data_IF_302728715355
#
_entry.id   IF_302728715355
#
_cell.length_a   1.000
_cell.length_b   1.000
_cell.length_c   1.000
_cell.angle_alpha   90.00
_cell.angle_beta   90.00
_cell.angle_gamma   90.00
#
_symmetry.space_group_name_H-M   'P 1'
#
loop_
_entity.id
_entity.type
_entity.pdbx_description
1 polymer ?
#
# COMPACT_ATOMS: atom_id res chain seq x y z
N UNK A 1 9.72 -0.71 31.78
CA UNK A 1 11.41 -0.46 30.74
C UNK A 1 10.66 -1.28 29.40
N UNK A 2 11.12 -0.80 28.42
CA UNK A 2 10.28 -1.78 26.90
C UNK A 2 11.85 -2.47 26.61
N UNK A 3 11.90 -3.90 26.17
CA UNK A 3 12.34 -4.81 26.03
C UNK A 3 13.71 -4.07 24.92
N UNK A 4 13.31 -3.48 23.96
CA UNK A 4 14.21 -2.48 23.21
C UNK A 4 14.63 -1.20 23.19
N UNK A 5 14.63 -1.21 24.79
CA UNK A 5 15.28 0.58 25.84
C UNK A 5 14.64 1.67 25.06
N UNK A 6 14.02 1.69 24.13
CA UNK A 6 13.01 3.25 23.72
C UNK A 6 12.54 3.60 24.56
N UNK A 7 12.36 5.36 24.56
CA UNK A 7 11.31 5.72 25.02
C UNK A 7 10.04 5.04 25.03
N UNK A 8 9.14 5.60 26.09
CA UNK A 8 7.61 5.44 25.77
C UNK A 8 7.10 5.96 24.41
N UNK A 9 7.11 7.16 24.48
CA UNK A 9 6.62 7.87 23.15
C UNK A 9 7.87 8.01 21.68
N UNK A 10 8.77 6.96 22.09
CA UNK A 10 10.02 6.53 20.87
C UNK A 10 8.89 6.01 19.49
N UNK A 11 8.94 6.37 18.72
CA UNK A 11 8.96 5.10 17.52
C UNK A 11 10.32 4.32 16.99
N UNK A 12 9.83 3.31 16.34
CA UNK A 12 11.21 1.98 16.42
C UNK A 12 11.68 3.31 15.13
N UNK A 13 12.77 2.69 15.03
CA UNK A 13 13.32 2.94 13.60
C UNK A 13 12.51 2.86 12.26
N UNK A 14 12.29 3.96 11.51
CA UNK A 14 11.52 3.84 10.44
C UNK A 14 12.75 4.20 9.31
N UNK A 15 12.45 3.36 8.13
CA UNK A 15 13.45 3.14 6.87
C UNK A 15 12.34 2.78 5.86
N UNK A 16 12.60 3.91 4.76
CA UNK A 16 11.52 4.03 3.61
C UNK A 16 12.83 3.75 2.54
N UNK A 17 13.04 2.33 1.58
CA UNK A 17 13.27 2.63 0.48
C UNK A 17 12.34 2.63 -0.78
N UNK A 18 12.56 3.71 -1.14
CA UNK A 18 11.69 3.74 -2.81
C UNK A 18 12.45 3.06 -3.87
N UNK A 19 11.62 2.48 -5.38
CA UNK A 19 12.02 2.37 -6.05
C UNK A 19 12.80 0.91 -5.80
N UNK A 20 12.08 0.17 -5.13
CA UNK A 20 12.50 -1.29 -4.61
C UNK A 20 12.43 -2.05 -5.85
N UNK A 21 11.32 -2.16 -6.05
CA UNK A 21 11.15 -3.31 -7.13
C UNK A 21 10.88 -2.18 -8.77
N UNK A 22 11.30 -2.90 -9.69
CA UNK A 22 11.61 -2.24 -11.20
C UNK A 22 10.40 -2.14 -11.85
N UNK A 23 9.31 -2.54 -12.01
CA UNK A 23 7.91 -2.78 -12.47
C UNK A 23 6.72 -1.82 -12.38
N UNK A 24 6.68 -1.62 -10.67
CA UNK A 24 5.41 -1.03 -10.21
C UNK A 24 6.03 0.33 -10.59
N UNK A 25 4.79 1.78 -11.02
CA UNK A 25 4.74 2.92 -11.15
C UNK A 25 5.74 3.29 -10.23
N UNK A 26 5.13 3.06 -8.81
CA UNK A 26 5.70 2.98 -7.60
C UNK A 26 5.77 1.70 -6.60
N UNK A 27 7.37 1.75 -5.77
CA UNK A 27 7.73 0.63 -5.57
C UNK A 27 8.46 0.83 -4.19
N UNK A 28 7.74 0.55 -2.95
CA UNK A 28 8.44 1.14 -1.72
C UNK A 28 8.58 -0.08 -0.40
N UNK A 29 9.92 -0.74 0.14
CA UNK A 29 10.01 -1.35 1.07
C UNK A 29 10.26 -0.31 2.40
N UNK A 30 8.98 -0.53 3.03
CA UNK A 30 9.11 0.63 4.67
C UNK A 30 9.58 -1.01 5.49
N UNK A 31 9.57 -0.12 6.33
CA UNK A 31 10.60 -0.84 8.06
C UNK A 31 10.32 -0.16 8.82
N UNK A 32 9.52 -0.57 10.06
CA UNK A 32 8.92 -0.20 10.98
C UNK A 32 10.35 -0.82 12.31
N UNK A 33 11.18 -0.83 12.57
CA UNK A 33 12.14 -1.94 12.98
C UNK A 33 11.69 -3.25 12.25
N UNK A 34 11.53 -4.54 12.61
CA UNK A 34 11.68 -5.64 12.27
C UNK A 34 10.77 -5.78 11.41
N UNK A 35 9.39 -5.03 11.59
CA UNK A 35 8.67 -5.26 10.67
C UNK A 35 8.54 -4.61 9.19
N UNK A 36 8.93 -5.58 8.18
CA UNK A 36 9.13 -4.83 7.15
C UNK A 36 7.89 -5.44 5.34
N UNK A 37 7.31 -4.50 5.05
CA UNK A 37 6.10 -4.35 4.02
C UNK A 37 6.75 -3.44 3.17
N UNK A 38 6.26 -4.52 1.79
CA UNK A 38 6.63 -3.98 0.08
C UNK A 38 5.50 -3.51 -0.10
N UNK A 39 5.29 -2.36 -0.34
CA UNK A 39 4.02 -1.59 -1.00
C UNK A 39 4.26 -1.10 -2.90
N UNK A 40 3.58 -1.79 -3.58
CA UNK A 40 3.41 -1.37 -4.78
C UNK A 40 2.23 -0.89 -5.16
N UNK A 41 2.48 0.66 -6.04
CA UNK A 41 1.48 0.83 -6.70
C UNK A 41 1.26 0.58 -8.17
N UNK A 42 0.57 -0.07 -8.55
CA UNK A 42 0.23 -0.18 -10.44
C UNK A 42 -1.05 0.64 -11.29
N UNK A 43 -0.60 1.40 -12.22
CA UNK A 43 -1.82 1.91 -12.31
C UNK A 43 -2.53 1.27 -13.60
N UNK A 44 -3.51 1.00 -13.62
CA UNK A 44 -4.71 0.69 -14.76
C UNK A 44 -5.36 1.97 -15.64
N UNK A 45 -5.36 1.63 -16.63
CA UNK A 45 -5.83 2.74 -17.32
C UNK A 45 -7.40 2.44 -17.58
N UNK A 46 -8.07 2.81 -16.81
CA UNK A 46 -9.35 1.99 -16.21
C UNK A 46 -9.86 2.31 -15.32
N UNK A 47 -11.38 2.27 -14.59
CA UNK A 47 -12.14 2.55 -13.65
C UNK A 47 -13.10 1.57 -13.69
N UNK A 48 -13.20 0.73 -12.37
CA UNK A 48 -14.42 0.40 -11.97
C UNK A 48 -16.01 0.67 -12.55
N UNK A 49 -16.10 -0.65 -12.79
CA UNK A 49 -17.74 0.03 -13.56
C UNK A 49 -19.05 0.76 -12.99
N UNK A 50 -18.90 0.72 -11.70
CA UNK A 50 -19.77 2.09 -11.27
C UNK A 50 -19.34 3.03 -11.47
N UNK A 51 -17.71 3.74 -11.60
CA UNK A 51 -17.14 4.69 -11.96
C UNK A 51 -17.16 5.27 -13.79
N UNK A 52 -17.37 4.24 -14.19
CA UNK A 52 -16.95 4.47 -15.53
C UNK A 52 -18.00 6.01 -16.53
N UNK A 53 -17.47 6.56 -16.93
CA UNK A 53 -17.88 7.77 -17.72
C UNK A 53 -18.03 8.83 -16.54
N UNK A 54 -17.89 8.79 -15.16
CA UNK A 54 -17.82 9.60 -14.29
C UNK A 54 -16.63 11.19 -14.25
N UNK A 55 -15.90 10.85 -14.86
CA UNK A 55 -14.36 11.94 -15.38
C UNK A 55 -13.64 11.34 -13.62
N UNK A 56 -14.09 10.50 -13.21
CA UNK A 56 -13.09 10.50 -11.68
C UNK A 56 -11.97 8.95 -12.00
N UNK A 57 -11.30 9.11 -10.94
CA UNK A 57 -10.66 8.11 -11.28
C UNK A 57 -10.99 7.33 -9.43
N UNK A 58 -9.61 5.87 -9.37
CA UNK A 58 -10.58 4.78 -8.53
C UNK A 58 -8.58 4.76 -7.46
N UNK A 59 -8.78 4.56 -6.35
CA UNK A 59 -7.78 4.02 -5.97
C UNK A 59 -7.64 2.76 -4.84
N UNK A 60 -7.42 1.33 -5.17
CA UNK A 60 -8.02 0.50 -4.42
C UNK A 60 -6.58 -0.05 -3.90
N UNK A 61 -6.59 -1.35 -2.98
CA UNK A 61 -5.68 -2.02 -2.07
C UNK A 61 -5.71 -3.02 -1.93
N UNK A 62 -4.70 -4.18 -1.62
CA UNK A 62 -4.38 -5.38 -1.25
C UNK A 62 -3.55 -6.11 -0.13
N UNK A 63 -3.65 -6.75 0.69
CA UNK A 63 -3.09 -6.93 2.03
C UNK A 63 -2.63 -8.00 1.89
N UNK A 64 -1.38 -8.98 1.98
CA UNK A 64 -0.99 -9.84 1.71
C UNK A 64 -0.11 -10.20 3.07
N UNK A 65 -0.03 -11.31 3.92
CA UNK A 65 1.05 -12.02 4.69
C UNK A 65 1.67 -12.70 4.26
N UNK A 66 3.30 -13.03 3.74
CA UNK A 66 3.79 -14.36 3.65
C UNK A 66 3.70 -15.22 4.56
N UNK A 67 3.71 -16.60 4.20
CA UNK A 67 3.57 -17.32 5.11
C UNK A 67 4.06 -17.48 6.45
N UNK A 68 5.65 -16.91 6.54
CA UNK A 68 6.61 -16.69 7.10
C UNK A 68 6.68 -15.34 7.64
N UNK A 69 6.18 -14.35 7.50
CA UNK A 69 6.48 -12.92 7.99
C UNK A 69 6.63 -13.14 9.54
N UNK A 70 5.47 -14.28 10.09
CA UNK A 70 5.19 -14.14 11.60
C UNK A 70 6.21 -15.42 12.35
N UNK A 71 6.34 -15.47 13.58
CA UNK A 71 7.16 -15.97 14.40
C UNK A 71 6.63 -17.36 13.79
N UNK A 72 5.45 -18.10 13.93
CA UNK A 72 4.57 -18.96 13.80
C UNK A 72 4.06 -19.14 11.89
N UNK A 73 4.35 -20.09 10.88
CA UNK A 73 4.19 -20.20 9.99
C UNK A 73 2.55 -20.02 9.73
N UNK A 74 2.04 -19.23 9.00
CA UNK A 74 0.46 -19.22 8.46
C UNK A 74 0.44 -20.17 6.89
N UNK A 75 -0.70 -20.40 6.50
CA UNK A 75 -1.00 -21.04 5.17
C UNK A 75 -1.22 -20.03 4.46
N UNK A 76 -0.83 -20.19 3.14
CA UNK A 76 -1.27 -18.67 2.09
C UNK A 76 -3.12 -19.24 1.80
N UNK A 77 -3.04 -17.77 2.19
CA UNK A 77 -4.82 -17.42 2.30
C UNK A 77 -5.72 -18.20 0.41
N UNK A 78 -4.70 -18.16 -0.48
CA UNK A 78 -4.84 -18.77 -1.57
C UNK A 78 -4.94 -20.68 -1.61
N UNK A 79 -4.39 -21.46 -0.90
CA UNK A 79 -3.96 -22.49 -0.75
C UNK A 79 -5.74 -23.09 0.15
N UNK A 80 -6.12 -22.06 1.02
CA UNK A 80 -7.18 -22.02 1.92
C UNK A 80 -8.65 -21.62 1.27
N UNK A 81 -8.06 -21.10 -0.12
CA UNK A 81 -9.63 -20.77 -1.07
C UNK A 81 -10.74 -19.43 -0.47
N UNK A 82 -10.06 -18.96 0.23
CA UNK A 82 -10.79 -17.39 1.01
C UNK A 82 -9.77 -16.54 1.65
N UNK A 83 -9.69 -15.31 1.50
CA UNK A 83 -9.33 -14.01 2.09
C UNK A 83 -10.00 -13.93 3.39
N UNK A 84 -9.13 -14.28 4.95
CA UNK A 84 -9.60 -13.78 6.04
C UNK A 84 -10.53 -12.29 6.25
N UNK A 85 -11.10 -11.89 7.11
CA UNK A 85 -11.65 -10.80 7.18
C UNK A 85 -11.26 -9.78 7.94
N UNK A 86 -9.83 -10.36 8.45
CA UNK A 86 -8.89 -9.33 9.10
C UNK A 86 -7.83 -8.91 7.33
N UNK A 87 -7.87 -9.52 6.67
CA UNK A 87 -6.95 -9.30 5.63
C UNK A 87 -7.93 -8.27 4.66
N UNK A 88 -9.31 -8.47 4.61
CA UNK A 88 -10.38 -7.72 4.24
C UNK A 88 -10.40 -6.10 5.02
N UNK A 89 -10.42 -6.42 6.04
CA UNK A 89 -10.61 -5.18 7.13
C UNK A 89 -9.27 -4.19 6.57
N UNK A 90 -8.11 -4.50 6.63
CA UNK A 90 -6.70 -3.80 6.04
C UNK A 90 -6.87 -3.43 5.05
N UNK A 91 -7.37 -4.25 4.04
CA UNK A 91 -7.25 -3.67 2.66
C UNK A 91 -8.48 -2.54 2.42
N UNK A 92 -9.82 -2.93 3.07
CA UNK A 92 -10.36 -1.45 2.94
C UNK A 92 -9.66 -0.24 3.77
N UNK A 93 -8.98 -0.73 5.11
CA UNK A 93 -8.64 0.27 5.61
C UNK A 93 -7.42 1.07 4.86
N UNK A 94 -6.84 0.81 4.45
CA UNK A 94 -5.65 1.20 3.24
C UNK A 94 -6.16 1.92 2.90
N UNK A 95 -7.13 1.69 1.53
CA UNK A 95 -7.86 2.01 0.86
C UNK A 95 -8.58 3.52 0.42
N UNK A 96 -9.20 3.56 2.13
CA UNK A 96 -9.70 4.36 2.33
C UNK A 96 -8.83 5.37 2.88
N UNK A 97 -7.65 5.09 3.31
CA UNK A 97 -6.52 6.18 3.51
C UNK A 97 -6.08 6.61 2.41
N UNK A 98 -5.72 6.26 1.84
CA UNK A 98 -5.30 6.36 0.45
C UNK A 98 -5.89 7.39 -0.22
N UNK A 99 -7.59 6.69 -0.48
CA UNK A 99 -8.13 8.04 -1.37
C UNK A 99 -9.06 9.09 -0.56
N UNK A 100 -8.38 9.14 0.53
CA UNK A 100 -8.71 10.49 1.20
C UNK A 100 -7.61 11.27 0.91
N UNK A 101 -6.50 11.32 0.58
CA UNK A 101 -5.05 11.95 0.21
C UNK A 101 -5.43 12.64 -0.83
N UNK A 102 -6.17 11.62 -2.03
CA UNK A 102 -5.89 12.31 -3.28
C UNK A 102 -7.58 12.55 -4.22
N UNK A 103 -7.04 13.74 -4.44
CA UNK A 103 -8.60 14.19 -5.84
C UNK A 103 -9.08 13.34 -6.58
N UNK A 104 -9.64 12.76 -6.35
CA UNK A 104 -9.94 10.87 -7.45
C UNK A 104 -10.84 11.97 -8.85
N UNK A 105 -11.37 13.00 -8.66
CA UNK A 105 -11.91 14.06 -10.10
C UNK A 105 -10.45 14.40 -10.91
N UNK A 106 -9.39 14.59 -10.59
CA UNK A 106 -7.89 15.48 -11.03
C UNK A 106 -7.37 13.64 -11.56
N UNK A 107 -7.14 12.69 -10.82
CA UNK A 107 -6.58 11.85 -11.06
C UNK A 107 -7.40 10.82 -12.75
N UNK A 108 -8.33 11.21 -12.81
CA UNK A 108 -9.14 11.22 -14.45
C UNK A 108 -9.55 9.77 -14.20
N UNK A 109 -9.85 9.19 -15.21
CA UNK A 109 -10.26 7.43 -15.40
C UNK A 109 -9.23 6.79 -15.13
N UNK A 110 -8.60 6.87 -14.31
CA UNK A 110 -7.61 5.89 -13.89
C UNK A 110 -7.35 4.95 -13.00
N UNK A 111 -7.35 3.55 -12.42
CA UNK A 111 -7.18 2.83 -11.33
C UNK A 111 -5.88 3.07 -10.62
N UNK A 112 -5.69 3.43 -9.53
CA UNK A 112 -4.22 2.95 -8.92
C UNK A 112 -4.77 2.19 -8.21
N UNK A 113 -3.99 0.64 -7.80
CA UNK A 113 -4.09 -0.42 -7.20
C UNK A 113 -2.53 -0.53 -6.39
N UNK A 114 -3.00 -0.71 -5.03
CA UNK A 114 -2.15 -0.67 -4.32
C UNK A 114 -1.67 -2.37 -3.52
N UNK A 115 -0.73 -2.76 -3.77
CA UNK A 115 -0.27 -3.94 -3.57
C UNK A 115 0.44 -3.67 -1.95
N UNK A 116 0.26 -4.02 -0.72
CA UNK A 116 0.69 -4.24 0.53
C UNK A 116 1.41 -5.86 0.83
N UNK A 117 2.42 -6.27 0.62
CA UNK A 117 3.06 -7.32 1.46
C UNK A 117 3.93 -7.65 2.38
N UNK A 118 3.42 -8.38 3.32
CA UNK A 118 4.35 -8.21 4.62
C UNK A 118 5.26 -9.37 4.62
N UNK A 119 6.52 -8.63 4.47
CA UNK A 119 7.30 -9.42 4.52
C UNK A 119 7.91 -10.18 5.85
N UNK A 120 7.92 -9.32 6.75
CA UNK A 120 8.08 -9.70 8.00
C UNK A 120 7.56 -8.98 8.89
N UNK A 121 7.13 -8.76 10.24
CA UNK A 121 5.73 -8.54 11.03
C UNK A 121 6.43 -9.06 12.28
N UNK A 122 6.69 -8.03 13.06
CA UNK A 122 6.99 -7.38 14.31
C UNK A 122 5.70 -6.21 15.18
N UNK A 123 4.66 -6.40 14.85
CA UNK A 123 3.86 -5.23 14.83
C UNK A 123 3.55 -4.16 14.19
N UNK A 124 2.65 -3.78 14.16
CA UNK A 124 2.47 -2.51 12.91
C UNK A 124 2.62 -2.58 11.77
N UNK A 125 1.93 -3.49 11.53
CA UNK A 125 1.65 -4.08 9.55
C UNK A 125 1.27 -3.14 8.88
N UNK A 126 -0.30 -2.95 9.45
CA UNK A 126 -1.12 -2.45 8.87
C UNK A 126 -0.63 -0.68 8.74
N UNK A 127 0.10 -0.41 9.67
CA UNK A 127 0.18 1.23 9.97
C UNK A 127 1.54 1.56 9.01
N UNK A 128 2.31 0.65 8.94
CA UNK A 128 3.63 0.37 7.81
C UNK A 128 3.49 0.59 6.63
N UNK A 129 2.19 -0.44 6.35
CA UNK A 129 1.63 -0.58 4.86
C UNK A 129 0.81 1.07 4.74
N UNK A 130 0.12 1.52 5.09
CA UNK A 130 0.01 2.68 4.88
C UNK A 130 0.70 3.87 4.83
N UNK A 131 1.91 3.77 5.44
CA UNK A 131 3.06 4.62 5.40
C UNK A 131 4.03 4.57 3.90
N UNK A 132 4.01 3.52 3.46
CA UNK A 132 4.53 3.06 2.38
C UNK A 132 3.99 3.24 1.21
N UNK A 133 2.64 2.66 1.42
CA UNK A 133 1.68 2.80 0.28
C UNK A 133 1.91 4.29 0.01
N UNK A 134 1.56 5.08 0.90
CA UNK A 134 1.11 6.32 0.29
C UNK A 134 2.33 7.29 -0.17
N UNK A 135 3.78 6.92 -0.07
CA UNK A 135 4.76 7.14 -0.77
C UNK A 135 4.61 6.46 -2.46
N UNK A 136 4.39 5.32 -1.99
CA UNK A 136 4.21 4.62 -3.60
C UNK A 136 2.94 4.79 -4.66
N UNK A 137 1.84 5.67 -3.79
CA UNK A 137 0.68 5.90 -4.32
C UNK A 137 1.52 7.50 -4.98
N UNK A 138 2.25 7.92 -4.27
CA UNK A 138 2.67 9.47 -4.89
C UNK A 138 3.94 9.60 -6.10
N UNK A 139 4.67 8.33 -5.60
CA UNK A 139 5.78 7.64 -7.29
C UNK A 139 5.14 8.01 -8.32
N UNK A 140 3.79 6.76 -8.21
CA UNK A 140 3.03 6.34 -9.06
C UNK A 140 1.97 7.69 -10.05
N UNK A 141 1.59 8.48 -9.12
CA UNK A 141 1.05 9.62 -9.44
C UNK A 141 2.22 10.26 -9.98
N UNK A 142 3.48 10.55 -10.12
CA UNK A 142 4.80 11.20 -10.65
C UNK A 142 5.07 10.64 -11.94
N UNK A 143 4.54 9.22 -12.34
CA UNK A 143 5.00 8.70 -13.24
C UNK A 143 3.62 9.00 -14.10
N UNK A 144 2.57 9.65 -13.65
CA UNK A 144 1.13 10.23 -14.79
C UNK A 144 1.48 11.08 -14.96
N UNK A 145 1.90 12.27 -14.14
CA UNK A 145 2.52 13.72 -14.40
C UNK A 145 3.60 13.68 -15.28
N UNK A 146 4.60 12.79 -15.13
CA UNK A 146 5.83 12.85 -16.59
C UNK A 146 5.21 12.31 -17.98
N UNK A 147 4.58 11.81 -17.55
CA UNK A 147 3.57 10.92 -18.88
C UNK A 147 2.99 12.17 -19.80
N UNK A 148 2.61 12.92 -19.27
CA UNK A 148 1.60 14.22 -19.72
C UNK A 148 0.32 13.38 -19.44
N UNK A 149 -0.14 12.01 -18.84
CA UNK A 149 -1.66 11.95 -18.70
C UNK A 149 -2.79 12.45 -17.30
N UNK A 150 -1.98 13.58 -16.17
CA UNK A 150 -2.05 13.95 -15.92
C UNK A 150 -1.95 15.34 -15.74
N UNK A 151 -2.66 16.60 -15.80
CA UNK A 151 -2.11 18.04 -15.70
C UNK A 151 -1.60 18.82 -14.59
N UNK A 152 -2.31 18.49 -13.18
CA UNK A 152 -1.99 18.59 -12.03
C UNK A 152 -1.89 17.79 -11.01
N UNK A 153 -0.88 17.57 -10.05
CA UNK A 153 -1.03 16.68 -8.93
C UNK A 153 -2.50 16.35 -8.66
N UNK A 154 -2.89 15.41 -8.09
CA UNK A 154 -4.36 15.35 -7.81
C UNK A 154 -3.88 15.20 -6.24
#
# INVERSE_FOLDING_TARGET
MRIDQRALDQLREVKITRNYTRYAEGSVLVEFGHTKVLCTASIDNSVPRFLKGQGQGWVTAEYGMLPRSTHTRSDREAARGKQTGRTQEIQRLIGRSLRAMVDLKKLGENTITIDCDVIQADGGTRTAAITGAAVALVDAMNVLLSNKKLNKTP
#
